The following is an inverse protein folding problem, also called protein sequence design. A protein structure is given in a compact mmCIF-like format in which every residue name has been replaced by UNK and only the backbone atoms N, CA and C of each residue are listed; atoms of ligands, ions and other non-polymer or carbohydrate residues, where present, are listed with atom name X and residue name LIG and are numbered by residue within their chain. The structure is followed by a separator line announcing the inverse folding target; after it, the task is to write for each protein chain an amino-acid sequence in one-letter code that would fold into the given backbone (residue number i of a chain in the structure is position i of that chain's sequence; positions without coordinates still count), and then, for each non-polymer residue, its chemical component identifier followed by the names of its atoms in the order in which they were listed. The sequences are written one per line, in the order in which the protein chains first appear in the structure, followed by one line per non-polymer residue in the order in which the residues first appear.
data_IF_007081085127
#
_entry.id   IF_007081085127
#
_cell.length_a   1.000
_cell.length_b   1.000
_cell.length_c   1.000
_cell.angle_alpha   90.00
_cell.angle_beta   90.00
_cell.angle_gamma   90.00
#
_symmetry.space_group_name_H-M   'P 1'
#
loop_
_entity.id
_entity.type
_entity.pdbx_description
1 polymer ?
#
# COMPACT_ATOMS: atom_id res chain seq x y z
N UNK A 1 -7.67 32.32 36.68
CA UNK A 1 -6.61 31.29 36.19
C UNK A 1 -8.61 30.52 35.29
N UNK A 2 -8.59 31.18 34.34
CA UNK A 2 -9.71 30.84 33.49
C UNK A 2 -8.93 30.97 32.09
N UNK A 3 -8.23 30.36 31.26
CA UNK A 3 -8.53 30.18 29.54
C UNK A 3 -6.76 29.39 29.44
N UNK A 4 -7.38 28.38 29.49
CA UNK A 4 -5.98 26.97 29.05
C UNK A 4 -6.75 25.92 29.02
N UNK A 5 -7.94 25.24 28.52
CA UNK A 5 -8.21 24.04 28.04
C UNK A 5 -9.31 24.35 26.72
N UNK A 6 -8.88 24.89 25.64
CA UNK A 6 -9.41 24.92 24.77
C UNK A 6 -8.86 24.37 23.03
N UNK A 7 -7.25 24.16 23.48
CA UNK A 7 -6.43 23.85 22.17
C UNK A 7 -5.98 22.66 22.31
N UNK A 8 -6.67 21.33 22.63
CA UNK A 8 -6.30 20.31 22.71
C UNK A 8 -7.72 19.15 21.50
N UNK A 9 -8.58 19.73 21.12
CA UNK A 9 -9.54 19.40 20.81
C UNK A 9 -10.08 19.34 18.75
N UNK A 10 -8.16 19.64 18.39
CA UNK A 10 -8.34 19.99 16.70
C UNK A 10 -7.63 18.76 16.40
N UNK A 11 -6.90 17.88 16.79
CA UNK A 11 -6.32 17.10 16.28
C UNK A 11 -6.74 15.75 16.39
N UNK A 12 -8.14 15.38 15.51
CA UNK A 12 -8.98 14.18 15.58
C UNK A 12 -9.77 13.90 14.46
N UNK A 13 -9.92 15.20 13.31
CA UNK A 13 -10.93 15.62 12.55
C UNK A 13 -9.98 15.70 11.12
N UNK A 14 -8.68 15.99 10.99
CA UNK A 14 -7.80 15.97 9.71
C UNK A 14 -7.37 14.44 9.01
N UNK A 15 -7.85 13.33 9.44
CA UNK A 15 -7.11 12.28 9.01
C UNK A 15 -8.77 12.02 7.42
N UNK A 16 -9.75 12.48 7.70
CA UNK A 16 -11.10 12.18 6.86
C UNK A 16 -11.80 13.06 6.04
N UNK A 17 -10.41 14.43 5.30
CA UNK A 17 -10.77 14.91 4.51
C UNK A 17 -10.61 15.06 2.94
N UNK A 18 -9.58 13.77 2.51
CA UNK A 18 -9.65 13.66 1.53
C UNK A 18 -9.58 12.53 0.96
N UNK A 19 -10.20 11.64 1.34
CA UNK A 19 -9.89 10.12 1.07
C UNK A 19 -11.21 9.40 0.16
N UNK A 20 -11.72 10.49 -0.62
CA UNK A 20 -12.60 9.77 -1.55
C UNK A 20 -11.91 9.54 -2.66
N UNK A 21 -11.24 7.98 -2.11
CA UNK A 21 -10.95 7.18 -3.61
C UNK A 21 -11.19 5.99 -3.38
N UNK A 22 -11.70 5.64 -4.44
CA UNK A 22 -12.26 4.22 -4.87
C UNK A 22 -10.57 3.57 -5.29
N UNK A 23 -10.16 2.47 -4.66
CA UNK A 23 -8.45 2.27 -5.03
C UNK A 23 -9.16 0.96 -5.47
N UNK A 24 -8.09 0.39 -6.13
CA UNK A 24 -7.42 -1.69 -6.61
C UNK A 24 -6.95 -1.64 -5.53
N UNK A 25 -6.78 -2.67 -4.86
CA UNK A 25 -5.38 -3.39 -4.19
C UNK A 25 -5.23 -4.45 -4.99
N UNK A 26 -4.06 -4.78 -5.27
CA UNK A 26 -3.53 -6.06 -6.43
C UNK A 26 -2.41 -6.82 -5.63
N UNK A 27 -2.28 -7.83 -5.31
CA UNK A 27 -1.52 -8.58 -4.81
C UNK A 27 -1.68 -9.93 -4.80
N UNK A 28 -1.61 -11.04 -3.62
CA UNK A 28 -1.55 -12.26 -3.53
C UNK A 28 -1.63 -12.79 -2.57
N UNK A 29 -2.34 -14.20 -2.02
CA UNK A 29 -2.11 -14.89 -0.90
C UNK A 29 -1.28 -15.45 -1.82
N UNK A 30 -0.97 -16.66 0.20
CA UNK A 30 0.06 -17.39 0.04
C UNK A 30 -0.17 -18.59 0.78
N UNK A 31 -0.92 -19.74 1.00
CA UNK A 31 -1.03 -20.59 2.22
C UNK A 31 0.24 -21.35 2.56
N UNK A 32 0.79 -21.02 3.86
CA UNK A 32 2.05 -21.76 4.44
C UNK A 32 1.96 -23.20 4.46
N UNK A 33 0.26 -23.59 4.97
CA UNK A 33 0.38 -24.91 5.22
C UNK A 33 0.16 -25.81 4.19
N UNK A 34 -0.20 -25.33 2.78
CA UNK A 34 0.24 -26.50 1.33
C UNK A 34 1.03 -25.97 0.37
N UNK A 35 1.48 -24.51 0.95
CA UNK A 35 2.85 -24.30 -0.04
C UNK A 35 1.99 -23.88 -1.67
N UNK A 36 0.93 -23.23 -1.33
CA UNK A 36 0.47 -22.78 -2.33
C UNK A 36 -0.30 -21.29 -2.30
N UNK A 37 -0.41 -20.62 -3.64
CA UNK A 37 -0.72 -19.22 -4.02
C UNK A 37 -1.89 -19.10 -4.76
N UNK A 38 -2.21 -17.62 -4.88
CA UNK A 38 -2.64 -17.17 -5.63
C UNK A 38 -2.81 -15.41 -5.82
N UNK A 39 -4.25 -15.33 -6.26
CA UNK A 39 -4.06 -13.61 -6.74
C UNK A 39 -4.61 -13.02 -5.70
N UNK A 40 -4.83 -11.71 -5.50
CA UNK A 40 -5.42 -10.98 -4.26
C UNK A 40 -5.92 -9.78 -5.00
N UNK A 41 -6.86 -9.13 -5.22
CA UNK A 41 -7.79 -8.09 -5.64
C UNK A 41 -8.61 -7.64 -4.42
N UNK A 42 -8.52 -6.25 -4.25
CA UNK A 42 -9.33 -5.76 -2.77
C UNK A 42 -9.57 -4.56 -3.33
N UNK A 43 -11.41 -4.64 -4.00
CA UNK A 43 -11.88 -3.03 -4.35
C UNK A 43 -12.54 -2.36 -3.01
N UNK A 44 -11.63 -0.79 -3.27
CA UNK A 44 -12.29 -0.41 -1.35
C UNK A 44 -12.62 1.08 -1.69
N UNK A 45 -13.78 1.41 -1.83
CA UNK A 45 -14.05 2.87 -1.30
C UNK A 45 -14.45 3.40 -0.70
N UNK A 46 -14.23 4.46 -0.14
CA UNK A 46 -14.63 5.22 0.76
C UNK A 46 -14.90 6.84 0.97
N UNK A 47 -16.61 6.71 1.14
CA UNK A 47 -17.43 7.64 0.71
C UNK A 47 -17.90 8.17 1.75
N UNK A 48 -17.19 8.95 2.56
CA UNK A 48 -17.56 9.86 3.73
C UNK A 48 -17.75 8.93 4.91
N UNK A 49 -19.16 8.88 5.67
CA UNK A 49 -19.24 7.73 6.71
C UNK A 49 -19.55 6.15 6.01
N UNK A 50 -18.97 6.03 4.84
CA UNK A 50 -19.15 4.34 4.23
C UNK A 50 -17.91 3.90 3.33
N UNK A 51 -18.01 2.59 3.65
CA UNK A 51 -16.88 1.91 2.91
C UNK A 51 -17.59 1.10 2.27
N UNK A 52 -17.02 0.17 1.11
CA UNK A 52 -17.93 -0.42 0.49
C UNK A 52 -17.03 -0.71 -0.70
N UNK A 53 -17.07 -2.03 -1.54
CA UNK A 53 -16.05 -2.99 -2.03
C UNK A 53 -16.40 -4.19 -2.30
N UNK A 54 -15.15 -4.40 -2.30
CA UNK A 54 -15.39 -6.47 -2.45
C UNK A 54 -13.75 -6.82 -2.17
N UNK A 55 -13.64 -8.45 -2.29
CA UNK A 55 -12.47 -9.34 -1.69
C UNK A 55 -12.52 -10.16 -2.08
N UNK A 56 -11.97 -10.17 -3.37
CA UNK A 56 -11.54 -11.29 -3.77
C UNK A 56 -10.46 -11.97 -3.82
N UNK A 57 -10.29 -13.12 -4.04
CA UNK A 57 -8.78 -14.45 -3.40
C UNK A 57 -8.93 -15.23 -4.82
N UNK A 58 -9.36 -15.01 -6.03
CA UNK A 58 -8.76 -15.11 -7.45
C UNK A 58 -8.19 -16.72 -7.28
N UNK A 59 -8.56 -18.06 -7.52
CA UNK A 59 -8.30 -19.17 -7.57
C UNK A 59 -8.65 -20.13 -6.77
N UNK A 60 -7.83 -21.28 -6.52
CA UNK A 60 -8.43 -22.41 -5.82
C UNK A 60 -8.40 -21.84 -4.32
N UNK A 61 -8.94 -21.15 -4.07
CA UNK A 61 -8.54 -21.01 -2.41
C UNK A 61 -9.21 -22.31 -1.53
N UNK A 62 -8.43 -22.82 -0.60
CA UNK A 62 -8.51 -23.31 0.47
C UNK A 62 -9.26 -25.23 0.26
N UNK A 63 -8.23 -25.29 -1.34
CA UNK A 63 -8.06 -26.61 -1.98
C UNK A 63 -9.63 -26.68 -2.99
N UNK A 64 -10.76 -25.84 -2.45
CA UNK A 64 -12.36 -25.89 -3.28
C UNK A 64 -11.98 -24.83 -4.57
N UNK A 65 -12.99 -24.58 -5.67
CA UNK A 65 -13.41 -23.58 -6.65
C UNK A 65 -12.76 -22.57 -5.59
N UNK A 66 -12.54 -21.52 -6.84
CA UNK A 66 -12.68 -19.87 -7.09
C UNK A 66 -13.79 -19.54 -6.71
N UNK A 67 -13.53 -18.77 -5.26
CA UNK A 67 -15.06 -18.32 -4.44
C UNK A 67 -15.46 -16.98 -5.23
N UNK A 68 -16.60 -17.00 -5.05
CA UNK A 68 -17.34 -15.69 -5.54
C UNK A 68 -16.33 -14.45 -4.67
N UNK A 69 -15.78 -13.17 -5.04
CA UNK A 69 -15.98 -12.08 -4.21
C UNK A 69 -16.55 -11.88 -3.09
N UNK A 70 -15.89 -11.75 -2.34
CA UNK A 70 -16.60 -11.00 -0.96
C UNK A 70 -17.06 -9.31 -0.79
N UNK A 71 -18.37 -9.51 -1.57
CA UNK A 71 -18.57 -7.95 -1.26
C UNK A 71 -19.04 -7.02 0.07
N UNK A 72 -18.58 -6.09 0.24
CA UNK A 72 -19.19 -5.29 1.31
C UNK A 72 -19.55 -4.04 0.95
N UNK A 73 -20.43 -3.57 2.05
CA UNK A 73 -20.89 -2.05 2.04
C UNK A 73 -21.54 -1.80 3.60
N UNK A 74 -20.55 -1.09 4.12
CA UNK A 74 -20.69 -0.33 6.20
C UNK A 74 -20.80 0.64 5.96
N UNK A 75 -21.62 0.94 6.88
CA UNK A 75 -21.74 2.52 7.46
C UNK A 75 -20.19 2.48 8.67
N UNK A 76 -19.92 4.16 8.45
CA UNK A 76 -18.74 4.36 9.36
C UNK A 76 -19.69 4.87 10.85
N UNK A 77 -19.25 4.64 11.54
CA UNK A 77 -19.52 5.65 13.24
C UNK A 77 -18.06 5.24 13.93
N UNK A 78 -17.84 6.80 13.58
CA UNK A 78 -16.09 7.08 14.05
C UNK A 78 -15.39 6.45 13.46
N UNK A 79 -15.12 6.55 11.99
CA UNK A 79 -14.33 5.33 11.75
C UNK A 79 -14.06 3.96 11.48
N UNK A 80 -15.37 3.43 12.44
CA UNK A 80 -15.19 1.94 12.94
C UNK A 80 -16.82 1.65 11.84
N UNK A 81 -16.77 0.04 11.87
CA UNK A 81 -18.12 -0.39 11.41
C UNK A 81 -18.02 -1.86 11.27
N UNK A 82 -19.11 -2.13 10.80
CA UNK A 82 -19.28 -3.61 10.87
C UNK A 82 -20.37 -4.21 9.72
N UNK A 83 -20.37 -5.67 9.33
CA UNK A 83 -21.34 -5.84 8.53
C UNK A 83 -21.49 -7.28 9.10
N UNK A 84 -22.63 -7.87 8.31
CA UNK A 84 -22.99 -9.70 8.39
C UNK A 84 -23.25 -10.15 7.01
N UNK A 85 -23.54 -10.81 6.62
CA UNK A 85 -23.93 -11.25 5.49
C UNK A 85 -23.82 -13.16 5.71
N UNK A 86 -25.07 -13.81 4.84
CA UNK A 86 -24.65 -15.43 4.24
C UNK A 86 -24.04 -15.34 2.96
N UNK A 87 -23.84 -16.30 2.70
CA UNK A 87 -23.16 -16.78 1.74
C UNK A 87 -23.28 -18.19 1.16
N UNK A 88 -24.21 -18.70 0.06
CA UNK A 88 -24.24 -19.66 -0.47
C UNK A 88 -22.79 -21.07 -0.02
N UNK A 89 -21.91 -20.40 -0.64
CA UNK A 89 -20.46 -21.19 -0.51
C UNK A 89 -19.82 -20.98 0.64
N UNK A 90 -19.75 -19.37 1.12
CA UNK A 90 -19.09 -19.39 2.09
C UNK A 90 -19.54 -19.38 3.77
N UNK A 91 -20.71 -19.03 3.99
CA UNK A 91 -21.34 -19.70 4.49
C UNK A 91 -21.59 -18.15 5.97
N UNK A 92 -21.57 -17.89 7.02
CA UNK A 92 -21.93 -16.46 7.51
C UNK A 92 -20.57 -15.75 7.96
N UNK A 93 -20.90 -14.71 7.49
CA UNK A 93 -19.24 -13.85 7.32
C UNK A 93 -19.86 -12.98 7.62
N UNK A 94 -18.68 -12.25 8.83
CA UNK A 94 -19.13 -11.31 9.45
C UNK A 94 -17.70 -10.24 9.49
N UNK A 95 -18.02 -8.96 9.51
CA UNK A 95 -16.43 -8.48 9.28
C UNK A 95 -16.58 -7.00 10.33
N UNK A 96 -15.57 -6.54 10.10
CA UNK A 96 -15.53 -5.81 11.33
C UNK A 96 -14.41 -4.59 10.87
N UNK A 97 -14.09 -3.32 10.74
CA UNK A 97 -12.75 -2.46 10.60
C UNK A 97 -13.24 -1.33 11.56
N UNK A 98 -11.78 -1.14 11.83
CA UNK A 98 -11.29 0.09 12.94
C UNK A 98 -10.57 1.35 12.54
N UNK A 99 -10.94 2.58 12.92
CA UNK A 99 -10.16 3.67 12.57
C UNK A 99 -8.57 3.99 12.68
N UNK A 100 -8.24 2.87 12.73
CA UNK A 100 -6.54 2.17 12.78
C UNK A 100 -6.72 1.21 11.33
N UNK A 101 -7.57 1.76 10.58
CA UNK A 101 -7.45 0.56 9.45
C UNK A 101 -7.14 -1.20 9.62
N UNK A 102 -6.89 -1.43 10.78
CA UNK A 102 -7.51 -3.04 11.44
C UNK A 102 -8.98 -3.11 10.96
N UNK A 103 -9.02 -4.99 9.97
CA UNK A 103 -10.24 -5.66 9.57
C UNK A 103 -9.87 -7.13 9.94
N UNK A 104 -10.72 -7.63 10.31
CA UNK A 104 -11.52 -8.15 11.24
C UNK A 104 -12.31 -9.54 10.12
N UNK A 105 -12.39 -10.28 9.66
CA UNK A 105 -13.84 -11.15 8.69
C UNK A 105 -13.35 -12.51 9.70
N UNK A 106 -14.68 -12.92 10.13
CA UNK A 106 -15.07 -14.12 10.72
C UNK A 106 -15.76 -14.60 9.82
N UNK A 107 -15.72 -16.14 9.58
CA UNK A 107 -16.27 -16.90 8.60
C UNK A 107 -16.76 -17.88 8.89
N UNK A 108 -18.16 -18.54 9.43
CA UNK A 108 -18.47 -19.84 10.21
C UNK A 108 -19.47 -20.36 9.25
N UNK A 109 -19.67 -21.24 9.40
CA UNK A 109 -21.14 -22.11 9.35
C UNK A 109 -20.62 -22.42 7.66
N UNK A 110 -19.14 -23.17 7.02
CA UNK A 110 -19.14 -23.21 5.80
C UNK A 110 -20.13 -24.13 5.39
N UNK A 111 -20.85 -24.21 4.14
CA UNK A 111 -21.23 -25.68 3.70
C UNK A 111 -20.32 -26.32 3.34
N UNK A 112 -20.65 -27.48 3.47
CA UNK A 112 -19.85 -28.95 3.65
C UNK A 112 -18.87 -29.61 4.82
N UNK A 113 -18.79 -28.93 5.82
CA UNK A 113 -18.81 -29.29 6.57
C UNK A 113 -17.85 -29.89 7.12
N UNK A 114 -16.54 -28.99 6.68
CA UNK A 114 -14.87 -29.52 6.44
C UNK A 114 -14.29 -28.11 7.28
N UNK A 115 -14.83 -27.02 6.84
CA UNK A 115 -14.49 -26.05 8.18
C UNK A 115 -15.39 -25.47 8.55
N UNK A 116 -15.13 -25.27 9.80
CA UNK A 116 -15.81 -24.48 11.00
C UNK A 116 -15.40 -22.98 10.76
N UNK A 117 -14.60 -22.81 10.85
CA UNK A 117 -14.26 -21.59 11.16
C UNK A 117 -12.78 -20.75 10.01
N UNK A 118 -13.38 -19.41 9.40
CA UNK A 118 -12.35 -18.96 9.17
C UNK A 118 -12.17 -17.50 9.58
N UNK A 119 -11.04 -17.56 10.18
CA UNK A 119 -10.58 -15.99 10.65
C UNK A 119 -9.87 -14.66 9.85
N UNK A 120 -9.65 -14.09 9.34
CA UNK A 120 -8.96 -13.03 8.64
C UNK A 120 -8.72 -12.00 9.52
N UNK A 121 -6.92 -11.86 9.89
CA UNK A 121 -6.57 -10.10 10.10
C UNK A 121 -5.93 -9.87 9.35
N UNK A 122 -6.38 -8.26 8.94
CA UNK A 122 -5.96 -7.43 7.67
C UNK A 122 -5.31 -6.32 8.45
N UNK A 123 -4.62 -5.36 7.57
CA UNK A 123 -4.29 -3.88 8.13
C UNK A 123 -4.59 -3.17 6.54
N UNK A 124 -4.79 -2.39 6.59
CA UNK A 124 -4.76 -1.06 5.28
C UNK A 124 -4.19 0.00 6.19
N UNK A 125 -2.52 0.03 5.40
CA UNK A 125 -2.40 1.73 5.52
C UNK A 125 -2.56 2.40 4.25
N UNK A 126 -3.51 3.30 4.70
CA UNK A 126 -4.21 4.24 3.33
C UNK A 126 -2.90 5.06 3.36
N UNK A 127 -1.63 5.24 4.13
CA UNK A 127 -0.79 6.60 3.50
C UNK A 127 0.30 5.77 2.43
N UNK A 128 0.22 4.19 3.07
CA UNK A 128 1.28 3.42 1.71
C UNK A 128 0.65 3.13 0.61
N UNK A 129 -1.02 3.09 0.95
CA UNK A 129 -1.89 2.27 0.15
C UNK A 129 -1.27 0.73 -0.27
N UNK A 130 -1.22 0.14 1.07
CA UNK A 130 -0.86 -1.33 1.28
C UNK A 130 -1.96 -2.01 1.98
N UNK A 131 -2.20 -2.96 1.95
CA UNK A 131 -2.77 -4.29 2.55
C UNK A 131 -2.11 -5.26 2.61
N UNK A 132 -1.96 -5.75 4.17
CA UNK A 132 -1.23 -6.79 5.11
C UNK A 132 -2.04 -7.73 5.70
N UNK A 133 -1.98 -9.07 6.15
CA UNK A 133 -2.75 -9.67 6.61
C UNK A 133 -2.17 -11.09 6.75
N UNK A 134 -3.06 -12.08 7.61
CA UNK A 134 -3.19 -13.23 7.77
C UNK A 134 -4.37 -13.54 8.05
N UNK A 135 -4.65 -15.42 7.61
CA UNK A 135 -5.63 -15.93 7.77
C UNK A 135 -5.22 -17.34 8.56
N UNK A 136 -6.49 -17.60 9.36
CA UNK A 136 -6.54 -19.39 9.56
C UNK A 136 -7.52 -19.85 9.46
N UNK A 137 -7.28 -21.16 8.83
CA UNK A 137 -8.39 -22.28 8.46
C UNK A 137 -8.83 -23.16 9.93
N UNK A 138 -9.75 -23.19 10.32
CA UNK A 138 -10.71 -24.31 11.48
C UNK A 138 -11.11 -25.37 11.14
N UNK A 139 -10.64 -26.33 11.46
CA UNK A 139 -11.88 -27.79 10.87
C UNK A 139 -12.57 -28.05 11.78
N UNK A 140 -12.20 -27.61 13.07
CA UNK A 140 -13.12 -27.52 14.57
C UNK A 140 -12.63 -26.83 15.10
N UNK A 141 -13.46 -26.06 16.34
CA UNK A 141 -12.66 -25.38 17.58
C UNK A 141 -11.75 -25.33 17.92
N UNK A 142 -10.67 -24.88 17.27
CA UNK A 142 -8.99 -24.89 17.77
C UNK A 142 -8.12 -25.80 17.26
N UNK A 143 -8.49 -26.45 15.98
CA UNK A 143 -8.15 -27.41 15.34
C UNK A 143 -7.81 -26.87 13.77
N UNK A 144 -6.50 -26.24 13.55
CA UNK A 144 -6.11 -25.51 12.72
C UNK A 144 -5.43 -26.15 11.12
N UNK A 145 -6.60 -26.07 10.41
CA UNK A 145 -6.24 -26.61 9.62
C UNK A 145 -5.45 -26.37 8.36
N UNK A 146 -5.57 -24.79 8.45
CA UNK A 146 -4.41 -24.45 7.10
C UNK A 146 -3.85 -22.58 7.59
N UNK A 147 -2.96 -22.38 7.29
CA UNK A 147 -3.10 -20.38 7.58
C UNK A 147 -2.05 -20.38 6.66
N UNK A 148 -2.01 -18.92 6.15
CA UNK A 148 -1.56 -17.85 5.43
C UNK A 148 -1.18 -16.59 5.55
N UNK A 149 -1.06 -15.92 4.21
CA UNK A 149 -0.52 -14.24 4.46
C UNK A 149 -1.14 -13.93 3.35
N UNK A 150 -1.53 -12.67 3.69
CA UNK A 150 -1.75 -11.66 2.33
C UNK A 150 -1.74 -10.44 2.38
N UNK A 151 -0.98 -10.44 0.92
CA UNK A 151 -0.64 -8.77 0.69
C UNK A 151 -1.19 -8.36 -0.53
N UNK A 152 -1.03 -6.96 -0.48
CA UNK A 152 -2.12 -6.12 -1.72
C UNK A 152 -1.27 -5.19 -1.68
N UNK A 153 -1.51 -3.98 -3.23
CA UNK A 153 -1.40 -2.65 -3.14
C UNK A 153 -1.87 -1.88 -4.15
N UNK A 154 -1.88 -0.99 -4.06
CA UNK A 154 -2.24 -0.03 -4.94
C UNK A 154 -1.40 0.18 -5.99
N UNK A 155 -1.50 -0.16 -7.46
CA UNK A 155 -0.23 -0.28 -7.92
C UNK A 155 -0.11 1.76 -9.09
N UNK A 156 0.95 1.90 -8.35
CA UNK A 156 1.30 3.13 -8.97
C UNK A 156 2.37 3.42 -9.04
N UNK A 157 3.23 4.46 -9.92
CA UNK A 157 4.43 4.32 -10.55
C UNK A 157 4.86 4.93 -9.03
N UNK A 158 6.39 5.28 -8.77
CA UNK A 158 7.01 6.12 -7.79
C UNK A 158 7.11 7.59 -7.86
N UNK A 159 7.57 7.98 -6.96
CA UNK A 159 7.50 9.86 -6.38
C UNK A 159 8.85 10.06 -6.38
N UNK A 160 8.98 11.24 -7.36
CA UNK A 160 10.38 11.52 -7.28
C UNK A 160 10.21 12.93 -6.47
N UNK A 161 10.71 12.91 -5.10
CA UNK A 161 11.02 14.42 -4.67
C UNK A 161 12.26 15.14 -4.39
N UNK A 162 12.48 16.09 -4.31
CA UNK A 162 13.62 16.99 -4.58
C UNK A 162 13.68 18.52 -5.32
N UNK A 163 14.79 19.37 -5.15
CA UNK A 163 14.84 20.51 -5.97
C UNK A 163 15.22 20.09 -6.91
N UNK A 164 14.22 20.98 -8.09
CA UNK A 164 14.78 20.43 -9.60
C UNK A 164 15.57 21.27 -9.88
N UNK A 165 15.42 22.28 -9.16
CA UNK A 165 16.64 23.81 -9.71
C UNK A 165 17.77 23.27 -8.09
N UNK A 166 19.26 22.90 -8.91
CA UNK A 166 20.43 22.23 -7.65
C UNK A 166 21.27 23.42 -7.96
N UNK A 167 22.01 24.03 -6.72
CA UNK A 167 23.24 25.00 -6.84
C UNK A 167 24.39 23.98 -6.90
N UNK A 168 25.25 24.44 -7.82
CA UNK A 168 26.73 23.53 -7.79
C UNK A 168 28.02 24.43 -7.43
N UNK A 169 29.22 24.04 -6.66
CA UNK A 169 30.34 24.85 -6.87
C UNK A 169 31.59 24.00 -7.50
N UNK A 170 32.40 24.95 -7.87
CA UNK A 170 33.37 23.98 -8.91
C UNK A 170 32.82 22.74 -9.93
N UNK A 171 32.96 21.20 -9.93
CA UNK A 171 32.76 20.48 -11.03
C UNK A 171 31.93 19.80 -10.16
N UNK A 172 31.35 19.95 -9.52
CA UNK A 172 30.38 19.14 -8.41
C UNK A 172 29.09 19.43 -7.54
N UNK A 173 28.26 18.88 -7.67
CA UNK A 173 26.70 19.26 -6.95
C UNK A 173 26.40 17.71 -6.27
N UNK A 174 25.25 18.14 -5.27
CA UNK A 174 24.18 17.24 -4.61
C UNK A 174 23.07 17.67 -4.30
N UNK A 175 22.15 16.38 -4.28
CA UNK A 175 21.01 17.03 -3.78
C UNK A 175 20.60 15.91 -2.93
N UNK A 176 19.43 16.02 -1.99
CA UNK A 176 18.59 14.84 -1.51
C UNK A 176 17.84 14.80 -2.56
N UNK A 177 16.41 13.47 -2.70
CA UNK A 177 16.26 12.88 -3.65
C UNK A 177 14.72 12.20 -2.67
N UNK A 178 13.96 12.27 -2.44
CA UNK A 178 13.00 11.47 -1.62
C UNK A 178 12.22 10.59 -2.56
N UNK A 179 12.18 9.37 -2.65
CA UNK A 179 11.70 8.20 -3.47
C UNK A 179 10.35 8.12 -2.30
N UNK A 180 9.49 7.63 -2.90
CA UNK A 180 8.08 7.40 -2.33
C UNK A 180 7.74 5.97 -2.93
N UNK A 181 7.49 4.96 -2.46
CA UNK A 181 6.93 3.94 -3.36
C UNK A 181 6.24 3.14 -2.17
N UNK A 182 4.99 2.55 -2.71
CA UNK A 182 4.53 1.29 -1.92
C UNK A 182 5.41 0.14 -1.75
N UNK A 183 5.56 -0.35 -3.12
CA UNK A 183 6.44 -1.62 -3.55
C UNK A 183 8.13 -1.15 -3.77
N UNK A 184 9.18 -2.13 -3.47
CA UNK A 184 9.91 -2.02 -3.76
C UNK A 184 10.71 -1.76 -5.10
N UNK A 185 11.47 -0.70 -5.07
CA UNK A 185 12.52 -0.53 -6.45
C UNK A 185 13.19 -0.97 -6.69
N UNK A 186 12.72 -1.76 -8.10
CA UNK A 186 13.99 -2.76 -8.91
C UNK A 186 14.77 -2.35 -9.62
N UNK A 187 14.93 -0.93 -10.00
CA UNK A 187 15.58 -0.38 -11.04
C UNK A 187 15.81 1.21 -10.83
N UNK A 188 17.38 1.63 -10.93
CA UNK A 188 17.35 2.87 -11.07
C UNK A 188 18.09 3.65 -11.91
N UNK A 189 18.09 4.55 -12.95
CA UNK A 189 18.48 4.97 -14.34
C UNK A 189 19.08 5.94 -14.02
N UNK A 190 20.54 6.32 -13.62
CA UNK A 190 20.25 8.38 -13.88
C UNK A 190 21.43 8.19 -15.60
N UNK A 191 20.99 9.35 -16.36
CA UNK A 191 21.40 9.95 -17.57
C UNK A 191 21.80 11.65 -17.26
N UNK A 192 23.24 11.91 -17.70
CA UNK A 192 23.44 12.99 -16.92
C UNK A 192 23.84 13.83 -18.65
N UNK A 193 24.00 14.88 -19.00
CA UNK A 193 24.22 16.05 -20.19
C UNK A 193 25.22 16.60 -19.97
N UNK A 194 25.81 17.02 -21.06
CA UNK A 194 26.83 18.04 -21.16
C UNK A 194 28.58 17.29 -20.27
N UNK A 195 28.22 15.63 -20.86
CA UNK A 195 29.66 14.68 -20.30
C UNK A 195 29.85 15.22 -18.88
N UNK A 196 28.25 15.38 -17.75
CA UNK A 196 28.20 15.41 -16.38
C UNK A 196 28.25 14.14 -16.14
N UNK A 197 29.28 13.36 -15.10
CA UNK A 197 28.57 12.01 -14.44
C UNK A 197 27.89 12.03 -13.35
N UNK A 198 26.71 11.46 -13.32
CA UNK A 198 25.90 11.22 -11.86
C UNK A 198 25.73 9.57 -11.09
N UNK A 199 24.94 9.65 -10.10
CA UNK A 199 24.56 8.87 -9.62
C UNK A 199 23.81 8.78 -8.57
N UNK A 200 22.91 7.95 -8.28
CA UNK A 200 22.02 7.96 -7.24
C UNK A 200 22.47 6.66 -6.36
N UNK A 201 22.72 7.48 -5.17
CA UNK A 201 23.09 6.13 -3.73
C UNK A 201 22.33 6.49 -2.86
N UNK A 202 21.41 5.16 -2.17
CA UNK A 202 20.72 5.49 -1.02
C UNK A 202 21.07 5.58 0.21
N UNK A 203 20.82 6.39 1.32
CA UNK A 203 21.08 6.85 2.35
C UNK A 203 19.91 6.57 2.98
N UNK A 204 19.48 5.78 3.93
CA UNK A 204 18.25 5.25 4.79
C UNK A 204 17.12 5.20 3.96
N UNK A 205 15.88 5.93 4.24
CA UNK A 205 14.97 6.25 3.61
C UNK A 205 14.85 7.38 2.43
N UNK A 206 15.77 7.70 2.09
CA UNK A 206 16.14 8.48 0.74
C UNK A 206 17.54 8.10 0.20
N UNK A 207 17.67 9.19 -1.10
CA UNK A 207 18.82 8.78 -2.19
C UNK A 207 19.30 9.96 -1.99
N UNK A 208 20.68 10.00 -2.43
CA UNK A 208 21.34 11.61 -2.76
C UNK A 208 22.00 11.11 -4.11
N UNK A 209 21.48 11.97 -4.72
CA UNK A 209 21.69 12.20 -6.21
C UNK A 209 23.38 13.43 -6.31
N UNK A 210 24.39 12.60 -6.56
CA UNK A 210 25.90 13.23 -6.77
C UNK A 210 26.16 13.14 -8.11
N UNK A 211 26.54 14.26 -8.52
CA UNK A 211 27.08 14.64 -9.81
C UNK A 211 28.71 15.52 -9.93
N UNK A 212 29.01 14.94 -10.81
CA UNK A 212 30.38 15.35 -11.07
C UNK A 212 30.37 15.68 -12.54
N UNK A 213 31.54 15.86 -13.05
CA UNK A 213 32.29 16.66 -13.84
C UNK A 213 31.41 17.90 -14.48
N UNK A 214 30.81 18.63 -13.50
CA UNK A 214 29.96 19.93 -14.09
C UNK A 214 30.55 20.48 -14.71
N UNK A 215 30.70 20.73 -16.11
CA UNK A 215 31.65 21.85 -17.25
C UNK A 215 30.62 23.48 -17.15
N UNK A 216 29.07 22.72 -17.53
CA UNK A 216 28.91 24.50 -17.64
C UNK A 216 27.46 24.22 -17.12
N UNK A 217 26.68 25.63 -16.50
CA UNK A 217 25.39 25.84 -16.02
C UNK A 217 24.81 25.30 -17.26
N UNK A 218 23.89 24.56 -16.44
CA UNK A 218 22.39 23.77 -17.12
C UNK A 218 22.62 22.33 -17.29
N UNK A 219 23.08 21.91 -17.08
CA UNK A 219 23.25 20.24 -16.78
C UNK A 219 22.49 20.25 -16.42
N UNK A 220 21.79 18.95 -17.06
CA UNK A 220 20.09 18.21 -16.86
C UNK A 220 21.01 17.21 -16.58
N UNK A 221 20.45 16.52 -15.49
CA UNK A 221 20.23 14.79 -14.66
C UNK A 221 18.64 14.37 -14.59
N UNK A 222 18.59 12.98 -15.50
CA UNK A 222 17.35 12.63 -15.43
C UNK A 222 17.68 11.30 -14.64
N UNK A 223 16.64 11.56 -13.59
CA UNK A 223 16.79 9.87 -13.03
C UNK A 223 15.58 9.23 -13.22
N UNK A 224 15.40 7.89 -13.43
CA UNK A 224 14.39 7.13 -13.68
C UNK A 224 14.35 5.49 -12.69
N UNK A 225 13.50 5.95 -12.10
CA UNK A 225 13.20 4.75 -11.42
C UNK A 225 12.18 3.67 -11.86
N UNK A 226 12.27 2.57 -11.42
CA UNK A 226 10.82 1.19 -11.62
C UNK A 226 10.93 0.87 -10.52
N UNK A 227 9.35 0.56 -10.30
CA UNK A 227 8.96 -0.22 -8.96
C UNK A 227 9.08 -1.70 -9.22
N UNK A 228 8.51 -2.89 -8.24
CA UNK A 228 8.43 -3.81 -8.47
C UNK A 228 6.71 -4.56 -9.44
N UNK A 229 5.93 -3.15 -9.90
CA UNK A 229 5.04 -3.46 -10.72
C UNK A 229 5.32 -3.08 -12.14
N UNK A 230 6.60 -2.82 -12.17
CA UNK A 230 7.28 -2.32 -13.62
C UNK A 230 6.94 -1.10 -13.73
N UNK A 231 6.05 -0.18 -12.77
CA UNK A 231 5.66 1.45 -12.99
C UNK A 231 6.97 2.19 -13.24
N UNK A 232 7.02 3.23 -14.40
CA UNK A 232 8.19 3.49 -14.31
C UNK A 232 8.02 5.17 -13.79
N UNK A 233 9.05 5.78 -13.16
CA UNK A 233 9.03 7.43 -12.95
C UNK A 233 10.04 8.05 -13.44
N UNK A 234 10.11 9.55 -14.27
CA UNK A 234 11.50 9.76 -14.09
C UNK A 234 10.73 11.31 -13.88
N UNK A 235 12.15 12.08 -13.48
CA UNK A 235 12.32 13.38 -13.05
C UNK A 235 13.89 14.06 -13.51
N UNK A 236 13.86 15.44 -13.97
CA UNK A 236 14.89 15.85 -14.14
C UNK A 236 15.29 17.25 -13.07
N UNK A 237 16.43 17.04 -12.57
CA UNK A 237 17.19 17.67 -11.99
C UNK A 237 18.20 18.98 -12.65
N UNK A 238 17.87 19.99 -12.47
CA UNK A 238 18.56 21.03 -13.38
C UNK A 238 19.82 21.66 -12.37
N UNK A 239 21.07 21.66 -12.61
CA UNK A 239 22.30 22.23 -12.23
C UNK A 239 22.73 23.49 -12.85
N UNK A 240 23.10 24.28 -11.64
CA UNK A 240 22.71 25.29 -11.92
C UNK A 240 24.52 26.25 -11.14
N UNK A 241 25.46 27.05 -11.75
CA UNK A 241 26.65 27.28 -10.97
C UNK A 241 25.72 28.76 -9.84
N UNK A 242 26.33 28.29 -8.92
CA UNK A 242 25.66 29.14 -7.60
C UNK A 242 27.27 30.24 -8.18
N UNK A 243 26.74 31.67 -8.48
CA UNK A 243 27.23 33.13 -8.35
C UNK A 243 27.86 33.19 -7.35
#
# INVERSE_FOLDING_TARGET
MKTLLRSLYTAAIACAASIASAATYEGSWTNTTFDTTGALTIELDIDGTRVSGSFDLDGNVFGAFDPAAIEFNARLKNGKGSFKRTDPQLGSIEVTFDDSGNLDILINNVPGGFIDEVRVDGKFDLNTETFDGTYEIDSSPGNLLAEGLLEAHVKKAPVIKGKKKVGFKGKSGKTTVKVISNVKITSQKVKASNGAKAKLVKKGNNYILKVKKLKKAGSKVKVTLTNADDLKKSKIFKFKKKG
#
